data_IF_138545548220
#
_entry.id   IF_138545548220
#
_cell.length_a   1.000
_cell.length_b   1.000
_cell.length_c   1.000
_cell.angle_alpha   90.00
_cell.angle_beta   90.00
_cell.angle_gamma   90.00
#
_symmetry.space_group_name_H-M   'P 1'
#
loop_
_entity.id
_entity.type
_entity.pdbx_description
1 polymer ?
#
# COMPACT_ATOMS: atom_id res chain seq x y z
N UNK A 1 11.04 16.82 -9.13
CA UNK A 1 10.62 15.28 -10.19
C UNK A 1 9.95 15.31 -10.82
N UNK A 2 10.46 15.00 -12.55
CA UNK A 2 9.06 14.67 -13.34
C UNK A 2 8.01 13.73 -13.07
N UNK A 3 6.93 13.16 -13.00
CA UNK A 3 6.79 12.02 -12.92
C UNK A 3 6.79 11.25 -14.10
N UNK A 4 7.42 9.89 -14.26
CA UNK A 4 7.74 9.04 -14.86
C UNK A 4 6.57 8.50 -15.16
N UNK A 5 5.52 8.72 -16.15
CA UNK A 5 4.23 7.99 -15.45
C UNK A 5 4.25 6.79 -16.45
N UNK A 6 5.35 6.10 -17.00
CA UNK A 6 5.52 5.05 -18.04
C UNK A 6 6.08 4.06 -16.86
N UNK A 7 6.06 4.25 -15.56
CA UNK A 7 6.89 3.70 -14.76
C UNK A 7 5.39 2.72 -13.90
N UNK A 8 5.42 1.10 -14.46
CA UNK A 8 4.13 0.51 -13.63
C UNK A 8 3.96 0.65 -12.40
N UNK A 9 2.87 0.97 -12.05
CA UNK A 9 2.53 1.38 -11.07
C UNK A 9 0.87 0.86 -10.26
N UNK A 10 0.51 0.32 -9.38
CA UNK A 10 -0.86 0.13 -8.72
C UNK A 10 -1.41 1.29 -8.45
N UNK A 11 -2.77 0.83 -8.80
CA UNK A 11 -3.51 2.16 -8.55
C UNK A 11 -4.29 2.13 -7.03
N UNK A 12 -4.94 3.50 -6.04
CA UNK A 12 -4.99 3.14 -4.88
C UNK A 12 -6.13 2.22 -4.98
N UNK A 13 -7.38 1.86 -5.60
CA UNK A 13 -7.78 0.63 -5.80
C UNK A 13 -7.28 -0.19 -5.63
N UNK A 14 -6.33 -0.75 -6.47
CA UNK A 14 -5.67 -1.93 -6.32
C UNK A 14 -5.12 -2.36 -5.38
N UNK A 15 -4.50 -1.22 -5.01
CA UNK A 15 -3.43 -1.11 -3.58
C UNK A 15 -4.25 -1.75 -2.38
N UNK A 16 -5.98 -1.06 -2.46
CA UNK A 16 -6.73 -1.61 -1.44
C UNK A 16 -7.14 -3.06 -1.65
N UNK A 17 -7.25 -3.14 -2.86
CA UNK A 17 -7.51 -4.78 -3.15
C UNK A 17 -6.66 -5.89 -2.90
N UNK A 18 -5.10 -5.68 -3.05
CA UNK A 18 -4.23 -5.93 -2.79
C UNK A 18 -3.93 -6.39 -1.20
N UNK A 19 -4.00 -5.05 -0.75
CA UNK A 19 -4.58 -5.47 1.10
C UNK A 19 -5.20 -6.31 1.46
N UNK A 20 -6.73 -6.05 1.29
CA UNK A 20 -7.95 -7.18 1.35
C UNK A 20 -7.75 -8.56 1.25
N UNK A 21 -6.73 -8.49 -0.02
CA UNK A 21 -6.71 -10.15 -0.41
C UNK A 21 -5.07 -10.97 0.40
N UNK A 22 -4.70 -10.06 0.94
CA UNK A 22 -3.54 -10.57 1.75
C UNK A 22 -4.16 -10.85 2.66
N UNK A 23 -3.89 -12.72 2.86
CA UNK A 23 -3.81 -13.49 4.23
C UNK A 23 -2.87 -13.27 5.38
N UNK A 24 -1.97 -13.02 4.82
CA UNK A 24 -0.89 -12.47 5.76
C UNK A 24 -0.41 -10.71 5.42
N UNK A 25 -0.73 -9.72 6.45
CA UNK A 25 0.07 -8.50 6.72
C UNK A 25 1.41 -8.27 6.38
N UNK A 26 2.09 -8.97 5.64
CA UNK A 26 3.40 -9.13 5.46
C UNK A 26 4.16 -8.73 4.27
N UNK A 27 5.30 -8.22 3.83
CA UNK A 27 5.76 -7.92 2.60
C UNK A 27 5.50 -9.30 1.37
N UNK A 28 5.66 -10.49 2.22
CA UNK A 28 5.44 -11.65 1.37
C UNK A 28 3.74 -11.97 1.09
N UNK A 29 3.00 -11.41 1.90
CA UNK A 29 1.58 -11.68 2.01
C UNK A 29 1.15 -10.80 1.18
N UNK A 30 1.90 -9.95 1.02
CA UNK A 30 1.54 -8.77 -0.08
C UNK A 30 1.30 -9.20 -1.29
N UNK A 31 2.57 -9.52 -1.67
CA UNK A 31 3.57 -9.29 -2.59
C UNK A 31 2.53 -11.21 -3.72
N UNK A 32 2.61 -12.02 -2.49
CA UNK A 32 1.42 -12.97 -3.43
C UNK A 32 0.13 -13.09 -3.59
N UNK A 33 -0.28 -12.07 -2.86
CA UNK A 33 -1.82 -11.46 -3.09
C UNK A 33 -1.74 -10.91 -4.21
N UNK A 34 -0.77 -9.76 -5.01
CA UNK A 34 -0.63 -8.80 -5.76
C UNK A 34 0.11 -9.91 -7.11
N UNK A 35 0.35 -11.20 -6.63
CA UNK A 35 0.65 -11.58 -7.84
C UNK A 35 -0.22 -12.71 -8.16
N UNK A 36 -0.91 -13.00 -7.46
CA UNK A 36 -2.55 -14.09 -7.34
C UNK A 36 -3.50 -13.09 -8.31
N UNK A 37 -3.78 -11.78 -8.18
CA UNK A 37 -4.58 -10.93 -8.40
C UNK A 37 -4.24 -10.81 -10.12
N UNK A 38 -2.99 -10.10 -10.36
CA UNK A 38 -2.54 -9.37 -11.24
C UNK A 38 -1.72 -9.84 -12.15
N UNK A 39 -1.09 -11.81 -11.96
CA UNK A 39 -0.26 -12.00 -12.43
C UNK A 39 1.21 -12.27 -11.78
N UNK A 40 1.87 -13.13 -12.23
CA UNK A 40 3.30 -12.93 -10.92
C UNK A 40 4.49 -12.19 -11.55
N UNK A 41 4.12 -12.21 -12.82
CA UNK A 41 5.07 -11.52 -13.90
C UNK A 41 4.35 -10.19 -14.37
N UNK A 42 3.48 -9.38 -13.62
CA UNK A 42 3.16 -8.10 -13.45
C UNK A 42 3.93 -7.05 -13.22
N UNK A 43 4.63 -6.38 -14.13
CA UNK A 43 5.81 -5.23 -14.25
C UNK A 43 5.44 -4.64 -12.58
N UNK A 44 4.75 -3.88 -12.14
CA UNK A 44 4.31 -3.35 -10.96
C UNK A 44 4.88 -3.42 -9.92
N UNK A 45 4.62 -5.22 -10.03
CA UNK A 45 5.46 -6.19 -8.68
C UNK A 45 6.89 -5.35 -8.32
N UNK A 46 7.49 -4.79 -9.56
CA UNK A 46 8.52 -4.36 -8.66
C UNK A 46 8.52 -3.25 -7.78
N UNK A 47 7.42 -2.29 -8.55
CA UNK A 47 7.47 -1.29 -7.78
C UNK A 47 6.47 -1.12 -6.31
N UNK A 48 5.78 -2.13 -6.37
CA UNK A 48 5.15 -2.74 -4.62
C UNK A 48 6.46 -2.99 -3.50
N UNK A 49 5.99 -1.95 -2.80
CA UNK A 49 6.30 -2.52 -1.38
C UNK A 49 5.59 -2.30 -0.03
N UNK A 50 6.42 -2.98 0.56
CA UNK A 50 5.49 -3.11 2.28
C UNK A 50 6.66 -2.17 3.12
N UNK A 51 6.29 -1.45 3.77
CA UNK A 51 7.35 -0.48 4.46
C UNK A 51 6.73 -0.21 5.63
N UNK A 52 7.62 -0.20 6.71
CA UNK A 52 7.33 0.58 8.24
C UNK A 52 6.31 2.01 8.00
N UNK A 53 5.60 1.90 8.76
CA UNK A 53 4.50 3.07 9.45
C UNK A 53 5.45 4.58 8.62
N UNK A 54 5.00 5.59 7.10
CA UNK A 54 5.42 6.75 7.27
C UNK A 54 5.53 8.06 8.21
N UNK A 55 6.01 9.15 8.06
CA UNK A 55 6.31 9.96 8.94
C UNK A 55 5.49 10.51 8.92
N UNK A 56 4.02 10.92 8.12
CA UNK A 56 3.07 11.71 8.53
C UNK A 56 1.67 10.94 9.23
N UNK A 57 1.34 11.63 10.31
CA UNK A 57 -0.15 11.18 10.96
C UNK A 57 -1.38 11.55 10.30
N UNK A 58 -2.06 10.73 10.50
CA UNK A 58 -3.39 10.75 10.57
C UNK A 58 -4.18 11.19 11.20
N UNK A 59 -5.84 11.77 11.29
CA UNK A 59 -6.21 12.07 12.49
C UNK A 59 -7.55 11.29 12.80
N UNK A 60 -7.27 10.54 13.44
CA UNK A 60 -8.43 9.70 13.75
C UNK A 60 -9.96 10.06 14.35
N UNK A 61 -11.30 9.42 14.74
CA UNK A 61 -12.38 9.89 15.13
C UNK A 61 -12.28 9.71 16.53
N UNK A 62 -11.14 9.70 16.93
CA UNK A 62 -10.93 10.09 18.56
C UNK A 62 -10.92 11.30 18.63
N UNK A 63 -10.82 12.24 17.63
CA UNK A 63 -9.63 13.16 17.64
C UNK A 63 -8.22 13.26 17.44
N UNK A 64 -7.53 12.30 17.94
CA UNK A 64 -6.14 11.80 18.12
C UNK A 64 -5.66 12.40 16.90
N UNK A 65 -4.16 12.45 16.75
CA UNK A 65 -3.37 11.56 15.44
C UNK A 65 -2.35 10.60 15.49
N UNK A 66 -2.69 9.37 15.20
CA UNK A 66 -2.03 8.42 14.85
C UNK A 66 -0.95 8.26 13.44
N UNK A 67 0.35 7.66 13.75
CA UNK A 67 1.14 6.81 12.59
C UNK A 67 0.79 5.68 11.90
N UNK A 68 0.56 5.61 10.87
CA UNK A 68 0.27 4.34 10.21
C UNK A 68 1.07 3.48 10.81
N UNK A 69 0.76 2.44 10.85
CA UNK A 69 2.15 1.04 11.35
C UNK A 69 2.89 0.87 10.03
N UNK A 70 2.14 0.76 8.71
CA UNK A 70 2.74 0.17 7.20
C UNK A 70 2.17 0.95 6.77
N UNK A 71 2.61 1.54 5.71
CA UNK A 71 2.38 1.89 4.32
C UNK A 71 2.54 0.78 2.95
N UNK A 72 1.84 0.32 2.45
CA UNK A 72 1.49 0.02 1.25
C UNK A 72 1.91 0.63 -0.07
N UNK A 73 2.87 1.03 -0.49
CA UNK A 73 4.04 1.94 -1.85
C UNK A 73 3.44 1.37 -2.71
N UNK A 74 2.66 1.84 -4.18
CA UNK A 74 3.40 1.34 -5.62
C UNK A 74 3.87 2.86 -6.05
N UNK A 75 4.80 3.46 -6.25
CA UNK A 75 4.97 5.07 -6.59
C UNK A 75 4.55 5.64 -7.62
N UNK A 76 3.79 6.35 -7.50
CA UNK A 76 3.52 7.51 -7.09
C UNK A 76 2.56 7.18 -5.52
N UNK A 77 1.82 5.91 -6.29
CA UNK A 77 0.58 5.90 -5.05
C UNK A 77 1.03 4.84 -3.82
N UNK A 78 0.38 5.61 -2.33
CA UNK A 78 1.14 5.02 -1.30
C UNK A 78 -0.50 5.36 -0.45
N UNK A 79 -0.77 3.90 0.42
CA UNK A 79 -1.69 3.64 1.27
C UNK A 79 -1.23 2.93 2.48
N UNK A 80 -1.30 4.37 3.53
CA UNK A 80 -1.25 4.06 4.83
C UNK A 80 -2.56 3.16 5.54
N UNK A 81 -1.76 2.34 6.13
CA UNK A 81 -2.62 0.98 6.88
C UNK A 81 -2.28 1.25 8.74
N UNK A 82 -3.50 1.95 9.20
CA UNK A 82 -3.50 2.15 10.60
C UNK A 82 -3.36 0.76 11.49
N UNK A 83 -3.07 0.69 12.72
CA UNK A 83 -3.52 -0.14 13.80
C UNK A 83 -4.95 -0.92 13.63
N UNK A 84 -5.81 0.03 13.77
CA UNK A 84 -7.27 -0.73 13.44
C UNK A 84 -7.99 -1.13 11.93
N UNK A 85 -6.43 -1.22 11.02
CA UNK A 85 -6.97 -1.81 9.72
C UNK A 85 -7.48 -1.18 8.94
N UNK A 86 -7.46 0.51 9.75
CA UNK A 86 -8.23 1.02 8.77
C UNK A 86 -7.14 2.50 7.67
N UNK A 87 -8.02 2.14 6.44
CA UNK A 87 -6.71 2.76 4.66
C UNK A 87 -7.04 4.26 4.32
N UNK A 88 -5.77 4.52 4.47
CA UNK A 88 -5.85 6.03 4.34
C UNK A 88 -4.69 6.37 3.09
N UNK A 89 -5.35 6.99 2.47
CA UNK A 89 -4.44 7.69 1.15
C UNK A 89 -3.42 8.77 1.99
N UNK A 90 -2.00 8.55 1.25
CA UNK A 90 -1.05 8.90 2.16
C UNK A 90 -0.43 10.14 1.40
#
# INVERSE_FOLDING_TARGET
MKMNQHTPHFSMEELRAIYAAAEEKTEKGVRAAAAGLYGADAPALQTLYWLPGGGRAFRSSDGNCYKPVHTLQSWPNELAVMDDGTLLEY
#
